data_IF_696446932130
#
_entry.id   IF_696446932130
#
_cell.length_a   1.000
_cell.length_b   1.000
_cell.length_c   1.000
_cell.angle_alpha   90.00
_cell.angle_beta   90.00
_cell.angle_gamma   90.00
#
_symmetry.space_group_name_H-M   'P 1'
#
loop_
_entity.id
_entity.type
_entity.pdbx_description
1 polymer ?
#
# COMPACT_ATOMS: atom_id res chain seq x y z
N UNK A 1 23.81 -26.57 -21.17
CA UNK A 1 22.31 -26.22 -21.53
C UNK A 1 21.90 -25.22 -19.93
N UNK A 2 22.14 -24.37 -19.61
CA UNK A 2 21.92 -23.52 -18.27
C UNK A 2 21.89 -21.89 -18.60
N UNK A 3 21.89 -21.46 -19.93
CA UNK A 3 20.92 -19.87 -19.95
C UNK A 3 19.32 -20.01 -19.73
N UNK A 4 18.15 -21.24 -20.11
CA UNK A 4 16.99 -20.98 -20.10
C UNK A 4 16.34 -21.15 -18.59
N UNK A 5 16.94 -21.14 -18.03
CA UNK A 5 15.86 -21.62 -16.08
C UNK A 5 15.88 -19.54 -15.65
N UNK A 6 16.71 -18.87 -16.15
CA UNK A 6 16.53 -17.53 -15.68
C UNK A 6 15.81 -16.68 -16.96
N UNK A 7 15.22 -17.21 -17.60
CA UNK A 7 14.15 -16.25 -18.63
C UNK A 7 13.09 -16.86 -18.25
N UNK A 8 12.15 -17.86 -17.94
CA UNK A 8 11.04 -18.31 -17.58
C UNK A 8 10.67 -17.56 -15.71
N UNK A 9 12.12 -17.76 -14.74
CA UNK A 9 11.29 -16.19 -13.67
C UNK A 9 10.83 -15.21 -13.80
N UNK A 10 11.52 -14.75 -14.42
CA UNK A 10 11.33 -13.18 -15.16
C UNK A 10 10.12 -13.31 -16.03
N UNK A 11 9.59 -13.48 -16.87
CA UNK A 11 8.70 -13.97 -17.58
C UNK A 11 7.01 -14.45 -16.58
N UNK A 12 7.51 -15.28 -15.63
CA UNK A 12 6.37 -15.28 -13.89
C UNK A 12 6.27 -13.95 -13.30
N UNK A 13 6.95 -13.30 -13.25
CA UNK A 13 6.69 -12.10 -12.33
C UNK A 13 6.28 -10.56 -13.31
N UNK A 14 6.23 -10.73 -14.69
CA UNK A 14 6.13 -9.69 -15.41
C UNK A 14 4.36 -9.53 -15.89
N UNK A 15 3.91 -10.85 -15.65
CA UNK A 15 2.50 -11.07 -15.85
C UNK A 15 1.50 -10.62 -14.56
N UNK A 16 2.19 -10.70 -13.29
CA UNK A 16 1.34 -10.14 -12.68
C UNK A 16 1.58 -7.93 -11.96
N UNK A 17 2.43 -7.55 -13.08
CA UNK A 17 2.47 -6.19 -13.19
C UNK A 17 1.91 -5.37 -14.69
N UNK A 18 1.65 -6.92 -15.40
CA UNK A 18 0.74 -6.36 -17.05
C UNK A 18 -0.55 -5.64 -16.73
N UNK A 19 -1.34 -6.21 -16.25
CA UNK A 19 -2.65 -5.49 -15.74
C UNK A 19 -2.61 -4.36 -15.12
N UNK A 20 -2.13 -4.13 -14.15
CA UNK A 20 -2.45 -2.53 -13.82
C UNK A 20 -1.56 -1.43 -14.67
N UNK A 21 -0.57 -1.59 -15.54
CA UNK A 21 -0.14 -1.01 -16.41
C UNK A 21 -0.63 -0.51 -17.73
N UNK A 22 -1.98 -1.37 -17.79
CA UNK A 22 -2.80 -1.16 -19.41
C UNK A 22 -4.29 -0.16 -18.91
N UNK A 23 -4.30 0.01 -17.23
CA UNK A 23 -5.43 1.48 -16.89
C UNK A 23 -4.84 3.07 -16.98
N UNK A 24 -5.74 3.41 -16.99
CA UNK A 24 -5.43 4.63 -17.19
C UNK A 24 -4.93 5.58 -15.88
N UNK A 25 -4.06 6.76 -15.79
CA UNK A 25 -3.71 7.19 -14.46
C UNK A 25 -4.70 7.57 -13.86
N UNK A 26 -5.88 7.87 -14.45
CA UNK A 26 -7.02 7.93 -13.00
C UNK A 26 -7.19 7.18 -12.72
N UNK A 27 -7.49 5.57 -13.25
CA UNK A 27 -7.89 4.76 -12.67
C UNK A 27 -7.13 3.56 -11.93
N UNK A 28 -5.63 3.87 -12.68
CA UNK A 28 -4.85 3.35 -11.64
C UNK A 28 -4.66 4.26 -10.13
N UNK A 29 -4.99 5.26 -9.90
CA UNK A 29 -4.86 6.55 -8.90
C UNK A 29 -6.98 5.59 -7.84
N UNK A 30 -7.65 5.42 -8.61
CA UNK A 30 -9.26 5.70 -7.81
C UNK A 30 -8.39 3.76 -7.01
N UNK A 31 -8.07 3.08 -7.88
CA UNK A 31 -7.90 1.62 -7.41
C UNK A 31 -6.65 1.64 -6.41
N UNK A 32 -5.87 1.94 -6.48
CA UNK A 32 -5.08 2.62 -5.55
C UNK A 32 -5.25 3.39 -4.20
N UNK A 33 -6.63 4.35 -4.38
CA UNK A 33 -6.87 4.74 -3.65
C UNK A 33 -7.78 4.22 -2.67
N UNK A 34 -8.71 3.41 -3.28
CA UNK A 34 -9.98 2.52 -2.71
C UNK A 34 -8.94 1.51 -2.03
N UNK A 35 -7.92 0.81 -2.50
CA UNK A 35 -6.79 -0.02 -1.48
C UNK A 35 -6.39 0.78 -0.46
N UNK A 36 -5.90 1.53 -0.57
CA UNK A 36 -5.40 2.19 0.81
C UNK A 36 -6.52 2.93 1.72
N UNK A 37 -7.54 3.19 1.13
CA UNK A 37 -8.50 3.06 2.16
C UNK A 37 -9.24 2.20 2.73
N UNK A 38 -8.88 0.86 1.93
CA UNK A 38 -9.36 -0.35 3.09
C UNK A 38 -8.16 -0.54 3.93
N UNK A 39 -7.08 -0.67 3.52
CA UNK A 39 -5.55 -0.57 4.36
C UNK A 39 -5.91 0.06 5.49
N UNK A 40 -6.47 1.60 5.66
CA UNK A 40 -6.61 2.10 6.43
C UNK A 40 -7.36 1.90 7.76
N UNK A 41 -8.35 1.58 6.95
CA UNK A 41 -9.57 0.90 7.80
C UNK A 41 -8.83 -0.15 8.43
N UNK A 42 -8.27 -0.95 7.92
CA UNK A 42 -7.54 -2.42 9.07
C UNK A 42 -6.55 -1.79 10.23
N UNK A 43 -5.87 -1.20 9.31
CA UNK A 43 -4.59 0.06 10.32
C UNK A 43 -5.21 0.69 11.65
N UNK A 44 -6.49 1.33 11.49
CA UNK A 44 -7.35 1.76 12.37
C UNK A 44 -7.75 0.94 13.27
N UNK A 45 -8.41 -0.33 12.90
CA UNK A 45 -8.88 -0.90 13.88
C UNK A 45 -7.87 -1.49 15.20
N UNK A 46 -6.41 -2.03 14.24
CA UNK A 46 -5.87 -2.45 14.96
C UNK A 46 -4.93 -1.13 16.51
N UNK A 47 -5.55 0.06 16.06
CA UNK A 47 -4.93 0.67 16.75
C UNK A 47 -5.48 1.38 17.58
N UNK A 48 -7.12 1.01 17.49
CA UNK A 48 -8.23 0.48 18.25
C UNK A 48 -8.48 -0.86 19.25
N UNK A 49 -7.82 -1.66 18.85
CA UNK A 49 -7.97 -2.54 19.89
C UNK A 49 -6.62 -2.52 20.80
N UNK A 50 -5.50 -1.88 20.96
CA UNK A 50 -4.46 -1.45 21.22
C UNK A 50 -3.33 -2.68 20.58
N UNK A 51 -3.41 -3.22 19.31
CA UNK A 51 -2.41 -3.92 18.72
C UNK A 51 -1.10 -3.16 18.36
N UNK A 52 -1.86 -1.76 18.41
CA UNK A 52 -0.66 -0.77 17.40
C UNK A 52 -0.93 0.31 18.21
N UNK A 53 0.20 0.90 19.27
CA UNK A 53 0.11 1.72 20.41
C UNK A 53 1.59 2.38 20.86
N UNK A 54 2.32 1.96 19.46
CA UNK A 54 3.98 2.61 19.85
C UNK A 54 3.94 4.34 19.13
N UNK A 55 4.20 5.10 20.16
CA UNK A 55 3.87 6.76 19.56
C UNK A 55 4.41 6.96 18.62
N UNK A 56 5.79 6.92 18.16
CA UNK A 56 6.41 7.10 16.79
C UNK A 56 5.68 6.35 15.50
N UNK A 57 4.99 4.59 15.17
CA UNK A 57 4.04 4.30 14.65
C UNK A 57 3.12 5.23 14.25
N UNK A 58 2.27 5.23 15.75
CA UNK A 58 1.03 5.92 15.22
C UNK A 58 1.74 7.40 14.48
N UNK A 59 2.39 8.58 14.67
CA UNK A 59 2.70 9.41 13.76
C UNK A 59 2.45 9.49 12.22
N UNK A 60 3.65 8.25 12.12
CA UNK A 60 3.91 7.81 11.11
C UNK A 60 3.01 7.73 10.28
N UNK A 61 1.95 6.85 11.04
CA UNK A 61 0.63 6.56 10.13
C UNK A 61 -0.25 7.23 10.13
N UNK A 62 -0.18 8.65 10.83
CA UNK A 62 -0.84 9.48 10.47
C UNK A 62 -0.59 10.37 9.77
N UNK A 63 0.78 10.89 9.28
CA UNK A 63 1.29 11.18 8.34
C UNK A 63 0.94 10.79 7.16
N UNK A 64 1.15 9.67 6.65
CA UNK A 64 1.01 8.62 5.88
C UNK A 64 -0.56 8.63 5.44
N UNK A 65 -1.32 8.90 6.28
CA UNK A 65 -3.59 8.97 6.31
C UNK A 65 -3.55 10.06 5.27
N UNK A 66 -2.97 11.21 6.35
CA UNK A 66 -3.21 12.61 5.65
C UNK A 66 -2.73 12.80 3.85
N UNK A 67 -1.60 12.22 3.87
CA UNK A 67 -0.94 12.40 2.36
C UNK A 67 -1.79 11.47 1.80
N UNK A 68 -2.14 10.36 1.98
CA UNK A 68 -3.70 9.26 1.41
C UNK A 68 -4.59 10.47 0.97
N UNK A 69 -5.62 10.29 1.92
CA UNK A 69 -6.50 11.88 1.53
C UNK A 69 -6.34 13.09 0.62
N UNK A 70 -5.28 13.65 0.86
CA UNK A 70 -4.88 14.73 0.43
C UNK A 70 -4.94 14.43 -1.05
N UNK A 71 -4.09 13.11 -1.88
CA UNK A 71 -3.71 12.72 -2.87
C UNK A 71 -5.16 12.23 -3.85
N UNK A 72 -6.11 11.57 -2.93
CA UNK A 72 -7.10 11.16 -3.24
C UNK A 72 -8.40 12.08 -3.47
N UNK A 73 -8.22 13.23 -3.02
CA UNK A 73 -9.76 13.54 -3.06
C UNK A 73 -9.76 15.01 -3.58
N UNK A 74 -8.71 15.26 -4.74
CA UNK A 74 -8.95 16.69 -5.62
C UNK A 74 -7.35 16.75 -6.42
N UNK A 75 -6.56 16.21 -6.80
CA UNK A 75 -5.28 16.24 -7.64
C UNK A 75 -5.52 16.15 -9.14
N UNK A 76 -5.64 17.10 -9.97
CA UNK A 76 -5.26 17.47 -11.73
C UNK A 76 -4.63 16.54 -12.12
N UNK A 77 -3.35 16.55 -11.35
CA UNK A 77 -2.30 15.54 -11.65
C UNK A 77 -2.03 14.25 -11.19
N UNK A 78 -3.17 13.00 -11.70
CA UNK A 78 -2.67 12.50 -11.38
C UNK A 78 -1.72 11.22 -11.45
N UNK A 79 -0.62 11.41 -12.19
CA UNK A 79 0.57 10.84 -11.97
C UNK A 79 1.47 11.44 -10.88
N UNK A 80 1.01 12.65 -10.50
CA UNK A 80 1.59 13.26 -9.28
C UNK A 80 1.14 12.58 -7.97
N UNK A 81 -0.33 12.31 -8.10
CA UNK A 81 -1.04 11.67 -6.87
C UNK A 81 -0.19 10.78 -6.59
N UNK A 82 -0.43 9.73 -7.88
CA UNK A 82 -0.26 8.24 -7.72
C UNK A 82 1.89 8.01 -6.98
N UNK A 83 2.32 9.04 -7.23
CA UNK A 83 3.91 9.10 -7.14
C UNK A 83 4.02 9.40 -5.40
N UNK A 84 3.36 10.37 -5.00
CA UNK A 84 2.73 10.64 -3.52
C UNK A 84 2.15 9.26 -2.61
N UNK A 85 1.21 8.95 -3.54
CA UNK A 85 0.78 7.71 -2.80
C UNK A 85 1.71 6.28 -2.56
N UNK A 86 2.67 6.39 -3.58
CA UNK A 86 3.45 5.12 -3.37
C UNK A 86 4.56 4.99 -1.92
N UNK A 87 4.43 5.97 -2.19
CA UNK A 87 5.73 6.23 -0.73
C UNK A 87 4.82 6.07 0.15
N UNK A 88 3.60 6.34 0.65
CA UNK A 88 2.78 6.16 1.72
C UNK A 88 1.81 4.64 1.76
N UNK A 89 2.19 3.79 0.50
CA UNK A 89 1.21 2.43 0.78
C UNK A 89 2.20 2.20 1.62
N UNK A 90 3.71 1.83 1.50
CA UNK A 90 4.53 1.47 2.38
C UNK A 90 4.35 1.59 3.61
N UNK A 91 4.59 2.62 4.16
CA UNK A 91 4.28 2.33 5.76
C UNK A 91 2.84 2.36 6.21
N UNK A 92 1.54 2.30 5.38
CA UNK A 92 0.67 1.32 5.87
C UNK A 92 0.29 0.34 5.82
N UNK A 93 0.81 -0.43 4.88
CA UNK A 93 0.95 -1.80 4.65
C UNK A 93 2.44 -2.29 5.54
N UNK A 94 3.43 -2.11 5.95
CA UNK A 94 4.23 -2.23 6.97
C UNK A 94 3.54 -2.26 7.95
N UNK A 95 2.84 -0.87 8.77
CA UNK A 95 2.20 -1.45 9.91
C UNK A 95 1.01 -2.32 10.21
N UNK A 96 0.06 -2.49 8.77
CA UNK A 96 -0.67 -3.35 8.32
C UNK A 96 -0.03 -4.82 8.98
N UNK A 97 0.97 -5.54 8.16
CA UNK A 97 1.57 -6.37 8.70
C UNK A 97 2.36 -7.09 9.60
N UNK A 98 2.72 -6.33 10.11
CA UNK A 98 3.62 -5.88 11.85
C UNK A 98 2.27 -5.92 12.54
N UNK A 99 1.33 -5.64 12.91
CA UNK A 99 0.16 -5.84 13.37
C UNK A 99 -0.40 -7.26 13.25
N UNK A 100 -0.67 -7.63 11.89
CA UNK A 100 -0.96 -8.42 11.70
C UNK A 100 -0.13 -10.26 12.39
N UNK A 101 1.06 -9.61 12.11
CA UNK A 101 1.94 -10.83 12.83
C UNK A 101 2.20 -10.65 14.33
N UNK A 102 2.15 -9.40 15.41
CA UNK A 102 1.88 -9.62 16.71
C UNK A 102 0.68 -10.29 16.99
N UNK A 103 -0.18 -10.28 16.40
CA UNK A 103 -2.18 -10.20 16.69
C UNK A 103 -1.86 -11.61 16.64
N UNK A 104 -1.25 -12.48 15.58
CA UNK A 104 -1.07 -13.98 14.90
C UNK A 104 0.02 -14.47 16.45
N UNK A 105 0.81 -14.39 16.78
CA UNK A 105 1.05 -14.43 18.07
C UNK A 105 0.77 -14.45 19.60
N UNK A 106 -0.18 -13.69 19.73
CA UNK A 106 -1.30 -13.53 20.65
C UNK A 106 -2.30 -14.48 21.00
N UNK A 107 -2.87 -14.86 19.58
CA UNK A 107 -3.60 -15.82 19.38
C UNK A 107 -3.32 -17.46 19.82
#
# INVERSE_FOLDING_TARGET
MKGAILATLILILAACSTSFSQLSVRDQLLLTCDGLATTMGIVKNFILDGTIDNAATLRDIRAASVVAEESCTGDADYAAALSRLSAQSVILLEARHAAEADNGNRS
#
